data_IF_250137933660
#
_entry.id   IF_250137933660
#
_cell.length_a   1.000
_cell.length_b   1.000
_cell.length_c   1.000
_cell.angle_alpha   90.00
_cell.angle_beta   90.00
_cell.angle_gamma   90.00
#
_symmetry.space_group_name_H-M   'P 1'
#
loop_
_entity.id
_entity.type
_entity.pdbx_description
1 polymer ?
#
# COMPACT_ATOMS: atom_id res chain seq x y z
N UNK A 1 -5.63 -17.81 -12.12
CA UNK A 1 -6.61 -17.55 -11.40
C UNK A 1 -5.90 -17.79 -9.64
N UNK A 2 -5.18 -16.52 -9.16
CA UNK A 2 -4.66 -16.85 -7.96
C UNK A 2 -5.77 -17.44 -6.49
N UNK A 3 -5.38 -19.25 -6.17
CA UNK A 3 -6.09 -19.63 -5.00
C UNK A 3 -4.96 -19.52 -4.13
N UNK A 4 -5.36 -18.94 -3.52
CA UNK A 4 -5.31 -18.38 -1.86
C UNK A 4 -6.17 -19.20 -0.76
N UNK A 5 -5.82 -20.22 0.17
CA UNK A 5 -7.17 -21.10 0.95
C UNK A 5 -6.98 -19.68 1.57
N UNK A 6 -7.93 -18.76 1.34
CA UNK A 6 -8.98 -17.72 2.79
C UNK A 6 -9.62 -18.93 3.22
N UNK A 7 -9.86 -18.88 4.09
CA UNK A 7 -10.92 -19.41 4.88
C UNK A 7 -12.14 -18.45 5.14
N UNK A 8 -12.00 -17.00 4.68
CA UNK A 8 -12.99 -15.76 4.49
C UNK A 8 -13.06 -15.34 3.36
N UNK A 9 -14.25 -15.13 2.81
CA UNK A 9 -14.64 -14.63 1.45
C UNK A 9 -14.21 -12.67 1.56
N UNK A 10 -13.00 -12.40 0.68
CA UNK A 10 -12.01 -11.78 0.29
C UNK A 10 -13.33 -10.59 -0.83
N UNK A 11 -13.45 -9.15 -0.04
CA UNK A 11 -14.37 -7.87 -0.79
C UNK A 11 -13.19 -7.32 -1.16
N UNK A 12 -12.85 -6.69 -2.80
CA UNK A 12 -12.58 -5.12 -3.11
C UNK A 12 -13.32 -4.74 -3.37
N UNK A 13 -12.73 -3.36 -2.90
CA UNK A 13 -13.45 -1.77 -3.53
C UNK A 13 -12.16 -1.12 -3.77
N UNK A 14 -12.60 -0.55 -4.98
CA UNK A 14 -12.07 0.58 -5.94
C UNK A 14 -12.44 1.79 -5.66
N UNK A 15 -11.35 2.36 -5.52
CA UNK A 15 -11.88 4.16 -5.61
C UNK A 15 -10.36 4.72 -6.16
N UNK A 16 -10.80 6.15 -6.66
CA UNK A 16 -10.19 6.64 -7.77
C UNK A 16 -9.37 7.84 -6.78
N UNK A 17 -10.04 8.28 -5.75
CA UNK A 17 -9.19 9.05 -4.75
C UNK A 17 -10.59 9.02 -3.57
N UNK A 18 -9.57 9.94 -2.36
CA UNK A 18 -10.56 10.17 -1.31
C UNK A 18 -11.17 11.59 -1.10
N UNK A 19 -11.63 11.92 -0.59
CA UNK A 19 -12.99 11.13 0.31
C UNK A 19 -14.06 10.64 -0.55
N UNK A 20 -14.59 9.07 0.33
CA UNK A 20 -15.85 8.76 -0.47
C UNK A 20 -17.09 9.25 -0.89
N UNK A 21 -18.21 9.55 -1.60
CA UNK A 21 -18.84 10.01 -1.72
C UNK A 21 -19.85 9.95 -0.82
N UNK A 22 -20.36 10.99 0.31
CA UNK A 22 -21.62 10.56 1.37
C UNK A 22 -22.74 9.92 0.86
N UNK A 23 -22.84 9.36 -0.42
CA UNK A 23 -24.11 8.36 -0.42
C UNK A 23 -24.12 7.01 -0.60
N UNK A 24 -23.00 6.57 -0.30
CA UNK A 24 -22.25 5.06 -0.19
C UNK A 24 -22.72 4.39 0.89
N UNK A 25 -23.60 3.50 1.17
CA UNK A 25 -23.21 2.81 2.55
C UNK A 25 -22.05 2.11 2.60
N UNK A 26 -21.26 2.84 3.53
CA UNK A 26 -19.92 2.13 3.20
C UNK A 26 -19.49 0.94 4.56
N UNK A 27 -18.69 0.38 3.73
CA UNK A 27 -18.40 -1.22 4.28
C UNK A 27 -17.63 -0.89 5.17
N UNK A 28 -17.41 -1.84 5.92
CA UNK A 28 -15.96 -2.01 6.88
C UNK A 28 -14.48 -2.12 6.04
N UNK A 29 -13.85 -1.34 6.01
CA UNK A 29 -12.56 -1.14 5.69
C UNK A 29 -11.43 -1.88 6.60
N UNK A 30 -10.98 -3.19 6.03
CA UNK A 30 -9.76 -3.57 7.21
C UNK A 30 -8.29 -2.87 6.28
N UNK A 31 -8.09 -2.75 5.24
CA UNK A 31 -7.18 -2.39 4.61
C UNK A 31 -7.39 -1.48 3.26
N UNK A 32 -6.67 -0.36 3.40
CA UNK A 32 -6.22 0.56 2.52
C UNK A 32 -5.05 0.47 1.63
N UNK A 33 -5.36 0.89 0.26
CA UNK A 33 -3.99 0.29 -0.38
C UNK A 33 -3.36 1.58 -1.43
N UNK A 34 -2.59 2.47 -1.32
CA UNK A 34 -2.82 3.49 -2.18
C UNK A 34 -1.60 3.37 -3.12
N UNK A 35 -1.98 2.93 -4.35
CA UNK A 35 -1.28 2.58 -5.65
C UNK A 35 -0.84 3.94 -5.91
N UNK A 36 0.11 4.19 -6.30
CA UNK A 36 0.79 5.29 -6.76
C UNK A 36 1.61 4.76 -8.13
N UNK A 37 1.15 5.40 -9.48
CA UNK A 37 1.87 5.17 -10.46
C UNK A 37 3.03 6.32 -10.44
N UNK A 38 4.45 5.62 -10.78
CA UNK A 38 5.60 6.73 -10.20
C UNK A 38 5.72 7.68 -12.00
N UNK A 39 5.47 7.28 -12.84
CA UNK A 39 5.63 7.95 -14.47
C UNK A 39 4.35 8.93 -14.21
N UNK A 40 3.40 9.09 -13.35
CA UNK A 40 2.15 10.09 -13.15
C UNK A 40 2.78 11.00 -12.43
N UNK A 41 2.70 12.33 -12.35
CA UNK A 41 2.54 13.17 -11.55
C UNK A 41 1.25 13.66 -11.18
N UNK A 42 0.28 13.33 -11.41
CA UNK A 42 -0.82 13.69 -11.27
C UNK A 42 -1.92 11.86 -10.36
N UNK A 43 -0.94 10.91 -10.96
CA UNK A 43 -1.20 9.37 -9.74
C UNK A 43 -0.60 10.15 -8.26
N UNK A 44 0.57 10.62 -8.30
CA UNK A 44 1.34 11.29 -6.28
C UNK A 44 0.09 12.43 -6.24
N UNK A 45 -0.03 13.03 -6.48
CA UNK A 45 -0.62 14.40 -6.74
C UNK A 45 -1.70 14.05 -5.82
N UNK A 46 -2.83 13.16 -6.57
CA UNK A 46 -4.03 12.69 -6.56
C UNK A 46 -3.46 11.52 -4.45
N UNK A 47 -2.43 10.99 -4.71
CA UNK A 47 -2.86 10.55 -3.17
C UNK A 47 -2.64 11.22 -2.14
N UNK A 48 -1.36 11.93 -2.50
CA UNK A 48 -0.73 12.80 -1.50
C UNK A 48 -2.21 13.78 -0.52
N UNK A 49 -3.19 14.32 -2.02
CA UNK A 49 -4.76 14.63 -2.07
C UNK A 49 -5.30 13.63 -1.14
N UNK A 50 -5.64 12.86 -0.97
CA UNK A 50 -6.43 11.53 -0.66
C UNK A 50 -5.86 11.29 0.44
N UNK A 51 -4.77 11.63 0.98
CA UNK A 51 -4.33 10.85 2.63
C UNK A 51 -4.63 11.87 3.51
N UNK A 52 -4.95 13.17 2.95
CA UNK A 52 -5.50 14.69 4.16
C UNK A 52 -7.05 13.35 4.85
N UNK A 53 -7.67 12.62 3.85
CA UNK A 53 -9.09 12.51 4.35
C UNK A 53 -9.03 10.80 4.76
N UNK A 54 -7.84 10.63 5.34
CA UNK A 54 -7.90 9.20 6.29
C UNK A 54 -7.43 9.17 7.57
N UNK A 55 -8.23 8.58 8.45
CA UNK A 55 -8.80 8.94 9.85
C UNK A 55 -6.95 8.07 10.50
N UNK A 56 -6.48 8.79 11.29
CA UNK A 56 -5.38 8.31 12.07
C UNK A 56 -5.30 7.18 11.98
N UNK A 57 -6.51 6.23 12.99
CA UNK A 57 -6.23 4.96 13.60
C UNK A 57 -5.76 4.32 11.92
N UNK A 58 -6.08 4.57 10.70
CA UNK A 58 -5.90 3.85 9.72
C UNK A 58 -4.38 3.70 9.37
N UNK A 59 -3.38 4.30 9.61
CA UNK A 59 -2.32 4.17 9.41
C UNK A 59 -1.19 3.48 10.85
N UNK A 60 -2.00 2.49 11.58
CA UNK A 60 -1.54 2.13 12.12
C UNK A 60 -1.90 0.78 12.08
N UNK A 61 -1.37 0.49 11.21
CA UNK A 61 -0.85 -0.62 10.23
C UNK A 61 -1.58 -1.32 9.24
N UNK A 62 -3.25 -0.27 8.96
CA UNK A 62 -3.91 -0.83 8.09
C UNK A 62 -4.39 0.02 6.71
N UNK A 63 -2.59 1.07 6.48
CA UNK A 63 -2.74 1.50 4.96
C UNK A 63 -1.35 1.08 4.48
N UNK A 64 -1.24 0.72 3.63
CA UNK A 64 -0.31 0.53 2.54
C UNK A 64 0.21 0.90 1.42
N UNK A 65 1.28 1.52 0.70
CA UNK A 65 1.75 1.88 -0.51
C UNK A 65 1.86 0.85 -1.56
N UNK A 66 1.90 1.06 -2.66
CA UNK A 66 1.67 0.24 -3.72
C UNK A 66 2.48 1.45 -4.94
N UNK A 67 4.32 1.40 -5.06
CA UNK A 67 4.53 1.80 -5.99
C UNK A 67 4.46 0.88 -8.09
N UNK A 68 3.90 1.69 -8.82
CA UNK A 68 4.48 0.82 -9.92
C UNK A 68 5.01 2.02 -10.80
N UNK A 69 5.81 1.19 -11.70
CA UNK A 69 6.48 1.56 -12.58
C UNK A 69 8.35 1.99 -12.34
N UNK A 70 8.74 1.50 -10.85
CA UNK A 70 9.96 1.70 -10.27
C UNK A 70 10.82 0.47 -11.55
N UNK A 71 10.75 -0.21 -12.06
CA UNK A 71 11.37 -1.21 -12.92
C UNK A 71 11.69 -0.42 -14.32
N UNK A 72 11.16 0.66 -14.34
CA UNK A 72 11.06 1.04 -15.95
C UNK A 72 12.63 2.01 -16.11
N UNK A 73 13.63 2.02 -16.39
CA UNK A 73 14.61 3.02 -16.09
C UNK A 73 14.18 4.43 -16.76
N UNK A 74 13.25 4.48 -17.33
CA UNK A 74 12.77 6.05 -17.73
C UNK A 74 12.30 7.21 -16.65
N UNK A 75 13.35 8.38 -16.28
CA UNK A 75 13.60 8.65 -15.79
C UNK A 75 13.00 9.33 -14.33
N UNK A 76 12.13 8.70 -13.64
CA UNK A 76 11.29 8.37 -12.43
C UNK A 76 12.02 8.83 -11.12
N UNK A 77 13.43 9.02 -10.94
CA UNK A 77 13.67 8.90 -9.16
C UNK A 77 12.79 9.91 -8.35
N UNK A 78 12.64 11.12 -8.97
CA UNK A 78 12.15 12.31 -8.21
C UNK A 78 11.09 11.81 -7.68
N UNK A 79 10.22 11.06 -8.51
CA UNK A 79 8.66 10.68 -7.56
C UNK A 79 8.90 9.36 -6.77
N UNK A 80 10.15 8.81 -6.86
CA UNK A 80 10.27 7.31 -6.05
C UNK A 80 10.12 8.04 -4.69
N UNK A 81 11.84 8.70 -4.94
CA UNK A 81 12.20 9.50 -3.26
C UNK A 81 11.03 10.40 -2.34
N UNK A 82 10.00 11.00 -3.55
CA UNK A 82 8.45 11.35 -2.77
C UNK A 82 7.69 10.34 -2.03
N UNK A 83 7.44 9.44 -2.64
CA UNK A 83 6.39 8.26 -2.53
C UNK A 83 7.40 7.63 -1.14
N UNK A 84 9.00 7.02 -1.14
CA UNK A 84 9.69 6.95 0.32
C UNK A 84 9.50 7.80 0.83
N UNK A 85 9.45 9.25 1.07
CA UNK A 85 9.25 9.79 1.87
C UNK A 85 7.46 10.04 2.46
N UNK A 86 7.05 9.86 1.55
CA UNK A 86 5.34 9.97 2.02
C UNK A 86 4.91 8.68 2.92
N UNK A 87 5.40 7.19 2.45
CA UNK A 87 5.44 6.03 3.21
C UNK A 87 6.17 6.38 4.64
N UNK A 88 7.02 7.21 4.59
CA UNK A 88 7.85 7.12 5.81
C UNK A 88 6.81 8.02 6.60
N UNK A 89 6.50 9.80 6.73
CA UNK A 89 5.84 10.58 6.77
C UNK A 89 4.31 9.55 7.93
N UNK A 90 3.84 8.48 7.09
CA UNK A 90 2.40 8.34 7.41
C UNK A 90 3.04 6.86 8.34
N UNK A 91 4.22 6.82 8.52
CA UNK A 91 4.28 5.34 8.82
C UNK A 91 4.00 4.08 7.84
N UNK A 92 3.84 4.27 7.11
CA UNK A 92 2.90 2.78 6.28
C UNK A 92 4.09 2.07 5.47
N UNK A 93 3.86 0.42 5.46
CA UNK A 93 4.37 -0.42 4.49
C UNK A 93 4.54 0.26 2.74
N UNK A 94 5.66 0.28 2.22
CA UNK A 94 5.47 0.61 0.96
C UNK A 94 6.44 -0.40 0.17
N UNK A 95 5.47 -0.82 -0.91
CA UNK A 95 5.84 -2.08 -1.91
C UNK A 95 6.40 -1.54 -2.90
N UNK A 96 7.09 -2.32 -3.88
CA UNK A 96 7.44 -1.62 -5.32
C UNK A 96 7.56 -3.16 -6.37
N UNK A 97 6.14 -3.34 -6.98
CA UNK A 97 5.74 -3.75 -8.20
C UNK A 97 5.57 -3.34 -9.51
N UNK A 98 6.05 -4.34 -11.02
CA UNK A 98 5.32 -3.79 -11.64
C UNK A 98 4.61 -4.85 -12.06
N UNK A 99 3.15 -4.28 -12.00
CA UNK A 99 1.42 -5.05 -12.47
C UNK A 99 1.81 -5.52 -13.67
N UNK A 100 2.09 -4.85 -14.63
CA UNK A 100 2.43 -5.43 -16.15
C UNK A 100 2.69 -7.01 -15.99
N UNK A 101 3.97 -7.30 -15.11
CA UNK A 101 4.56 -8.54 -15.04
C UNK A 101 3.14 -9.73 -14.36
N UNK A 102 2.98 -10.64 -14.94
CA UNK A 102 1.81 -11.18 -14.26
C UNK A 102 2.28 -12.42 -12.79
N UNK A 103 3.99 -12.56 -13.04
CA UNK A 103 4.31 -13.11 -11.84
C UNK A 103 4.51 -12.44 -10.17
N UNK A 104 4.63 -11.39 -11.05
CA UNK A 104 5.46 -10.15 -9.94
C UNK A 104 3.87 -9.66 -9.17
N UNK A 105 2.77 -9.42 -10.31
CA UNK A 105 1.50 -9.00 -9.84
C UNK A 105 0.86 -10.23 -8.99
N UNK A 106 1.01 -11.71 -9.03
CA UNK A 106 0.51 -12.22 -8.60
C UNK A 106 1.52 -13.13 -7.08
N UNK A 107 2.66 -12.69 -7.04
CA UNK A 107 3.04 -12.47 -5.98
C UNK A 107 3.02 -11.55 -4.79
N UNK A 108 2.75 -10.28 -4.91
CA UNK A 108 2.09 -9.26 -4.78
C UNK A 108 1.07 -9.38 -3.76
N UNK A 109 -0.03 -9.51 -4.64
CA UNK A 109 -1.33 -9.80 -4.85
C UNK A 109 -1.40 -10.64 -3.12
N UNK A 110 -0.51 -11.88 -3.32
CA UNK A 110 -0.65 -13.12 -2.16
C UNK A 110 0.20 -11.84 -0.84
N UNK A 111 0.53 -11.41 -0.86
CA UNK A 111 1.65 -10.55 0.08
C UNK A 111 0.33 -9.23 0.66
N UNK A 112 -0.19 -9.04 -0.33
CA UNK A 112 -1.44 -7.84 0.12
C UNK A 112 -2.82 -8.87 0.73
N UNK A 113 -2.83 -10.07 -0.18
CA UNK A 113 -4.27 -11.04 0.80
C UNK A 113 -3.68 -11.47 2.48
N UNK A 114 -2.74 -11.89 2.61
CA UNK A 114 -1.51 -11.93 3.71
C UNK A 114 -1.72 -10.73 4.74
N UNK A 115 -1.52 -9.53 4.06
CA UNK A 115 -1.42 -8.05 5.26
C UNK A 115 -2.93 -8.08 5.32
N UNK A 116 -4.14 -8.27 4.44
CA UNK A 116 -4.95 -7.67 4.50
C UNK A 116 -5.96 -9.36 5.75
N UNK A 117 -5.57 -10.21 5.55
CA UNK A 117 -6.18 -10.93 6.67
C UNK A 117 -5.30 -10.96 8.23
N UNK A 118 -4.12 -9.94 8.37
CA UNK A 118 -3.90 -9.92 9.50
C UNK A 118 -4.75 -8.52 9.80
N UNK A 119 -5.22 -7.46 9.18
CA UNK A 119 -5.39 -6.40 9.38
C UNK A 119 -7.29 -6.54 9.76
N UNK A 120 -7.36 -7.77 9.13
CA UNK A 120 -9.21 -8.25 9.46
C UNK A 120 -9.08 -8.74 10.96
N UNK A 121 -8.08 -9.18 11.66
CA UNK A 121 -7.73 -10.17 12.53
C UNK A 121 -8.27 -11.92 12.45
N UNK A 122 -7.91 -11.97 11.24
CA UNK A 122 -7.95 -13.88 10.64
C UNK A 122 -6.56 -14.29 10.95
N UNK A 123 -5.62 -13.61 11.99
CA UNK A 123 -4.44 -14.24 11.90
C UNK A 123 -4.17 -14.14 14.06
N UNK A 124 -4.46 -15.37 14.14
CA UNK A 124 -4.04 -15.12 15.72
C UNK A 124 -2.92 -15.09 15.85
N UNK A 125 -2.62 -14.32 17.33
CA UNK A 125 -1.19 -13.83 17.78
C UNK A 125 -0.94 -12.71 16.63
N UNK A 126 -1.35 -12.65 15.67
CA UNK A 126 -0.71 -11.45 14.77
C UNK A 126 -2.01 -9.99 14.87
N UNK A 127 -1.80 -8.92 14.71
CA UNK A 127 -2.03 -7.61 14.58
C UNK A 127 -1.81 -6.70 13.66
N UNK A 128 -2.54 -5.87 12.93
CA UNK A 128 -2.19 -4.51 12.19
C UNK A 128 -0.88 -3.83 12.71
N UNK A 129 -0.31 -3.40 13.98
CA UNK A 129 -0.13 -2.91 14.67
C UNK A 129 1.52 -3.88 14.87
N UNK A 130 1.36 -5.03 14.45
CA UNK A 130 2.51 -6.01 14.38
C UNK A 130 3.53 -5.79 12.94
N UNK A 131 2.56 -5.19 11.91
CA UNK A 131 2.93 -4.98 10.78
C UNK A 131 3.69 -3.49 10.61
N UNK A 132 3.61 -2.57 11.34
CA UNK A 132 4.69 -1.31 11.30
C UNK A 132 6.26 -2.34 12.06
N UNK A 133 6.30 -3.10 12.89
CA UNK A 133 7.24 -3.78 13.08
C UNK A 133 7.97 -4.64 12.21
N UNK A 134 7.64 -5.55 11.49
CA UNK A 134 7.54 -6.65 10.70
C UNK A 134 7.86 -5.97 9.15
N UNK A 135 7.04 -5.19 8.85
CA UNK A 135 7.15 -4.35 7.50
C UNK A 135 8.52 -3.05 7.55
N UNK A 136 9.08 -2.45 8.51
CA UNK A 136 9.79 -1.54 8.92
C UNK A 136 10.81 -2.13 7.69
N UNK A 137 11.34 -1.91 6.46
CA UNK A 137 12.15 -2.34 5.68
C UNK A 137 13.39 -2.10 6.33
N UNK A 138 14.39 -2.68 5.91
CA UNK A 138 16.06 -2.68 6.90
C UNK A 138 16.17 -0.89 6.82
N UNK A 139 16.53 -0.10 7.33
CA UNK A 139 17.13 0.75 6.89
C UNK A 139 18.31 0.26 6.63
N UNK A 140 18.61 0.17 5.11
CA UNK A 140 20.12 -0.07 4.20
C UNK A 140 20.45 1.50 5.08
N UNK A 141 21.63 1.42 5.66
CA UNK A 141 22.55 2.69 5.55
C UNK A 141 22.98 3.17 4.32
N UNK A 142 22.94 2.76 3.15
CA UNK A 142 23.37 3.31 1.97
C UNK A 142 22.81 4.29 1.51
N UNK A 143 23.08 5.47 2.51
CA UNK A 143 23.27 6.45 2.14
C UNK A 143 24.20 7.14 2.97
N UNK A 144 25.45 6.33 2.98
CA UNK A 144 26.17 7.67 3.52
C UNK A 144 27.60 7.83 2.19
N UNK A 145 27.48 9.06 2.32
CA UNK A 145 28.83 9.92 1.64
C UNK A 145 29.07 9.82 0.11
N UNK A 146 28.72 11.09 -0.40
CA UNK A 146 29.30 12.38 -0.84
C UNK A 146 28.72 13.57 -1.58
#
# INVERSE_FOLDING_TARGET
MLKEDCASTLKVHLAQSLPLPSNVNRPRIDLIVFVVNLHSKYSLQNVEESLHHVDATFFLGKVGFLATGAGQDNHCSIHRNTVLRLAHTYRSPLFFCDLEVEGFRATMAQRLVRMLQICAGHVPGVSALNLLSLMRSSENPFLEDV
#
